data_IF_697698777938
#
_entry.id   IF_697698777938
#
_cell.length_a   1.000
_cell.length_b   1.000
_cell.length_c   1.000
_cell.angle_alpha   90.00
_cell.angle_beta   90.00
_cell.angle_gamma   90.00
#
_symmetry.space_group_name_H-M   'P 1'
#
loop_
_entity.id
_entity.type
_entity.pdbx_description
1 polymer ?
#
# COMPACT_ATOMS: atom_id res chain seq x y z
N UNK A 1 23.44 6.96 16.24
CA UNK A 1 22.56 6.11 15.22
C UNK A 1 22.31 4.73 16.30
N UNK A 2 22.97 4.33 17.29
CA UNK A 2 22.66 3.18 18.05
C UNK A 2 21.47 2.95 18.92
N UNK A 3 21.74 4.15 19.76
CA UNK A 3 20.83 4.45 21.22
C UNK A 3 19.27 4.13 20.88
N UNK A 4 18.61 4.92 19.31
CA UNK A 4 17.45 5.28 19.18
C UNK A 4 17.00 3.73 18.96
N UNK A 5 17.82 3.15 18.17
CA UNK A 5 17.94 1.71 17.58
C UNK A 5 17.39 0.64 18.99
N UNK A 6 18.23 0.63 19.80
CA UNK A 6 18.00 0.35 21.24
C UNK A 6 16.78 0.58 22.01
N UNK A 7 16.65 1.74 21.91
CA UNK A 7 15.46 1.93 22.48
C UNK A 7 13.74 1.58 21.41
N UNK A 8 14.24 1.47 20.43
CA UNK A 8 12.95 0.65 19.97
C UNK A 8 12.91 -0.45 19.67
N UNK A 9 13.74 -1.41 19.76
CA UNK A 9 14.04 -3.12 20.20
C UNK A 9 13.29 -3.31 21.79
N UNK A 10 13.27 -2.26 22.94
CA UNK A 10 13.23 -1.96 24.49
C UNK A 10 11.60 -1.88 24.28
N UNK A 11 10.91 -1.08 23.53
CA UNK A 11 9.83 -0.22 23.38
C UNK A 11 8.96 -1.73 22.54
N UNK A 12 9.67 -2.50 21.76
CA UNK A 12 9.10 -3.67 20.79
C UNK A 12 8.48 -4.89 21.98
N UNK A 13 9.43 -5.09 22.63
CA UNK A 13 9.62 -6.09 23.63
C UNK A 13 9.14 -6.11 24.91
N UNK A 14 8.92 -4.94 25.45
CA UNK A 14 7.49 -3.97 26.44
C UNK A 14 6.68 -3.80 25.99
N UNK A 15 6.05 -4.25 24.07
CA UNK A 15 4.56 -4.33 23.76
C UNK A 15 4.29 -5.56 23.48
N UNK A 16 5.41 -6.64 23.04
CA UNK A 16 5.03 -7.81 23.01
C UNK A 16 4.84 -8.65 24.27
N UNK A 17 5.48 -8.64 25.45
CA UNK A 17 4.94 -8.31 26.62
C UNK A 17 3.62 -7.96 27.58
N UNK A 18 3.60 -7.04 27.24
CA UNK A 18 1.76 -6.74 27.25
C UNK A 18 1.04 -6.79 26.71
N UNK A 19 1.12 -7.49 25.38
CA UNK A 19 0.20 -7.67 24.36
C UNK A 19 0.02 -9.73 24.65
N UNK A 20 1.16 -9.81 25.29
CA UNK A 20 1.19 -11.46 25.43
C UNK A 20 0.47 -11.61 27.23
N UNK A 21 0.35 -10.86 27.96
CA UNK A 21 -0.29 -10.38 29.05
C UNK A 21 -1.81 -9.90 28.98
N UNK A 22 -2.19 -9.21 27.76
CA UNK A 22 -3.27 -9.33 27.39
C UNK A 22 -4.26 -10.24 26.96
N UNK A 23 -3.23 -10.72 26.10
CA UNK A 23 -3.88 -12.31 25.59
C UNK A 23 -4.13 -13.20 26.76
N UNK A 24 -3.26 -13.60 27.84
CA UNK A 24 -3.77 -14.88 28.73
C UNK A 24 -3.95 -13.96 30.09
N UNK A 25 -4.54 -13.00 30.28
CA UNK A 25 -5.42 -12.14 31.26
C UNK A 25 -6.70 -11.84 30.94
N UNK A 26 -7.28 -12.39 29.55
CA UNK A 26 -8.76 -12.51 28.99
C UNK A 26 -9.20 -13.33 29.94
N UNK A 27 -10.30 -12.59 30.83
CA UNK A 27 -11.25 -13.24 31.41
C UNK A 27 -11.97 -13.18 30.15
N UNK A 28 -13.09 -14.24 30.24
CA UNK A 28 -14.56 -14.35 29.80
C UNK A 28 -15.12 -13.27 31.08
N UNK A 29 -15.66 -12.26 30.80
CA UNK A 29 -16.52 -10.99 30.97
C UNK A 29 -17.20 -10.92 30.25
N UNK A 30 -18.42 -11.36 30.73
CA UNK A 30 -20.10 -10.79 30.07
C UNK A 30 -20.84 -9.66 30.99
N UNK A 31 -21.05 -9.15 29.78
CA UNK A 31 -22.04 -7.74 29.63
C UNK A 31 -21.47 -5.95 29.81
N UNK A 32 -22.32 -5.18 29.81
CA UNK A 32 -23.83 -5.39 29.59
C UNK A 32 -24.18 -4.61 28.03
N UNK A 33 -25.89 -4.24 27.87
CA UNK A 33 -25.99 -3.46 26.74
C UNK A 33 -25.89 -2.56 26.45
N UNK A 34 -26.77 -1.74 25.30
CA UNK A 34 -26.50 -1.06 24.01
C UNK A 34 -25.51 -0.65 23.58
N UNK A 35 -25.28 -0.46 22.12
CA UNK A 35 -26.44 -0.06 20.91
C UNK A 35 -26.46 -1.00 19.97
N UNK A 36 -27.58 -1.28 19.24
CA UNK A 36 -28.30 -2.27 18.83
C UNK A 36 -27.92 -1.95 17.56
N UNK A 37 -26.79 -1.50 16.51
CA UNK A 37 -27.10 -0.71 15.78
C UNK A 37 -27.14 -1.88 14.71
N UNK A 38 -28.02 -2.46 14.03
CA UNK A 38 -29.27 -3.37 13.40
C UNK A 38 -28.24 -3.90 13.10
N UNK A 39 -26.85 -5.15 13.12
CA UNK A 39 -26.52 -5.51 11.54
C UNK A 39 -27.47 -6.34 10.48
N UNK A 40 -27.74 -5.24 10.09
CA UNK A 40 -28.30 -5.68 8.74
C UNK A 40 -27.95 -7.02 8.21
N UNK A 41 -28.94 -7.69 8.05
CA UNK A 41 -28.05 -9.23 7.39
C UNK A 41 -27.02 -9.20 6.23
N UNK A 42 -25.96 -9.61 6.40
CA UNK A 42 -24.73 -9.56 5.40
C UNK A 42 -24.99 -10.11 4.29
N UNK A 43 -25.48 -9.26 3.60
CA UNK A 43 -25.95 -9.03 1.72
C UNK A 43 -25.03 -9.92 1.05
N UNK A 44 -24.58 -10.91 0.61
CA UNK A 44 -23.31 -11.68 0.03
C UNK A 44 -23.57 -10.98 -1.35
N UNK A 45 -22.82 -9.73 -1.22
CA UNK A 45 -22.84 -9.60 -2.82
C UNK A 45 -22.34 -10.62 -3.58
N UNK A 46 -23.50 -11.10 -4.58
CA UNK A 46 -23.15 -12.08 -5.13
C UNK A 46 -21.59 -11.62 -5.99
N UNK A 47 -20.71 -13.00 -5.94
CA UNK A 47 -19.45 -12.87 -6.59
C UNK A 47 -19.88 -12.81 -7.95
N UNK A 48 -19.47 -11.76 -8.26
CA UNK A 48 -19.67 -11.24 -10.05
C UNK A 48 -18.58 -11.97 -10.48
N UNK A 49 -18.27 -13.24 -11.20
CA UNK A 49 -17.53 -13.92 -11.67
C UNK A 49 -16.47 -13.22 -12.64
N UNK A 50 -17.27 -12.72 -13.72
CA UNK A 50 -16.99 -11.41 -14.82
C UNK A 50 -15.96 -10.36 -14.36
N UNK A 51 -16.51 -9.83 -12.99
CA UNK A 51 -15.31 -8.63 -12.45
C UNK A 51 -13.89 -9.75 -11.92
N UNK A 52 -13.98 -10.73 -11.40
CA UNK A 52 -12.89 -11.40 -11.30
C UNK A 52 -11.76 -11.40 -12.18
N UNK A 53 -12.58 -12.26 -13.42
CA UNK A 53 -11.61 -12.35 -14.78
C UNK A 53 -11.19 -11.10 -15.56
N UNK A 54 -12.01 -10.00 -15.11
CA UNK A 54 -11.50 -8.41 -15.52
C UNK A 54 -10.60 -8.36 -15.05
N UNK A 55 -10.24 -8.69 -13.44
CA UNK A 55 -8.81 -8.11 -12.95
C UNK A 55 -8.19 -8.98 -13.50
N UNK A 56 -8.45 -10.09 -13.43
CA UNK A 56 -7.54 -11.35 -13.92
C UNK A 56 -6.66 -10.98 -15.43
N UNK A 57 -7.63 -10.75 -16.67
CA UNK A 57 -7.65 -10.41 -17.76
C UNK A 57 -6.58 -9.07 -18.27
N UNK A 58 -6.84 -7.76 -16.32
CA UNK A 58 -5.98 -6.79 -16.74
C UNK A 58 -4.71 -7.21 -16.08
N UNK A 59 -4.53 -7.94 -14.71
CA UNK A 59 -3.05 -8.43 -14.44
C UNK A 59 -2.08 -8.86 -15.95
N UNK A 60 -2.98 -9.73 -16.56
CA UNK A 60 -2.63 -10.36 -17.64
C UNK A 60 -1.80 -9.52 -18.83
N UNK A 61 -2.51 -8.43 -18.93
CA UNK A 61 -1.93 -7.09 -19.76
C UNK A 61 -1.50 -6.05 -19.01
N UNK A 62 -0.29 -6.56 -17.77
CA UNK A 62 0.56 -5.65 -17.05
C UNK A 62 1.60 -5.12 -18.08
N UNK A 63 1.05 -4.41 -18.67
CA UNK A 63 2.23 -2.88 -19.39
C UNK A 63 3.75 -3.52 -19.01
N UNK A 64 3.94 -2.90 -17.81
CA UNK A 64 4.81 -2.91 -16.85
C UNK A 64 4.86 -4.17 -16.37
N UNK A 65 5.05 -5.17 -16.26
CA UNK A 65 5.20 -6.24 -15.94
C UNK A 65 5.61 -7.45 -16.74
N UNK A 66 6.32 -6.91 -17.96
CA UNK A 66 6.61 -7.90 -19.29
C UNK A 66 7.94 -8.11 -18.47
N UNK A 67 8.48 -9.29 -19.53
CA UNK A 67 9.89 -9.99 -18.80
C UNK A 67 11.18 -8.82 -18.92
N UNK A 68 11.55 -8.13 -20.13
CA UNK A 68 12.28 -6.91 -19.60
C UNK A 68 12.24 -6.58 -18.18
N UNK A 69 11.09 -5.82 -18.06
CA UNK A 69 10.50 -4.68 -17.17
C UNK A 69 11.24 -5.91 -15.79
N UNK A 70 10.43 -7.08 -15.44
CA UNK A 70 11.09 -7.52 -14.24
C UNK A 70 12.12 -8.14 -14.17
N UNK A 71 13.20 -8.34 -15.54
CA UNK A 71 14.42 -8.24 -15.07
C UNK A 71 15.37 -6.88 -14.96
N UNK A 72 15.15 -6.00 -15.25
CA UNK A 72 15.65 -5.06 -15.00
C UNK A 72 15.45 -4.50 -13.61
N UNK A 73 13.99 -4.64 -13.30
CA UNK A 73 13.29 -4.55 -11.61
C UNK A 73 14.59 -5.31 -10.72
N UNK A 74 14.79 -6.49 -10.73
CA UNK A 74 15.46 -6.97 -10.57
C UNK A 74 16.94 -6.59 -10.21
N UNK A 75 17.36 -6.49 -10.97
CA UNK A 75 18.55 -5.83 -10.96
C UNK A 75 18.99 -4.45 -10.44
N UNK A 76 18.21 -3.40 -10.53
CA UNK A 76 17.96 -2.36 -9.76
C UNK A 76 18.29 -2.57 -8.22
N UNK A 77 17.30 -3.91 -7.80
CA UNK A 77 17.21 -4.06 -6.39
C UNK A 77 18.88 -4.69 -5.59
N UNK A 78 19.33 -5.13 -7.01
CA UNK A 78 20.60 -5.83 -6.55
C UNK A 78 22.08 -4.48 -6.54
N UNK A 79 22.10 -3.77 -7.52
CA UNK A 79 22.94 -2.74 -7.54
C UNK A 79 22.22 -1.14 -8.19
N UNK A 80 21.37 -0.55 -7.11
CA UNK A 80 20.55 1.20 -7.95
C UNK A 80 20.94 1.60 -8.33
N UNK A 81 22.38 2.18 -7.93
CA UNK A 81 23.51 3.01 -9.01
C UNK A 81 23.29 2.87 -10.27
N UNK A 82 23.95 1.64 -10.04
CA UNK A 82 24.49 1.33 -11.20
C UNK A 82 23.37 1.25 -12.51
N UNK A 83 22.12 0.51 -11.93
CA UNK A 83 21.58 0.51 -12.81
C UNK A 83 20.59 1.70 -13.62
N UNK A 84 20.33 2.41 -12.35
CA UNK A 84 20.03 3.68 -12.86
C UNK A 84 20.84 4.42 -14.20
N UNK A 85 22.14 4.48 -13.84
CA UNK A 85 23.18 5.04 -15.00
C UNK A 85 22.78 4.58 -16.14
N UNK A 86 22.90 3.11 -16.27
CA UNK A 86 22.87 2.66 -17.83
C UNK A 86 21.22 3.12 -18.08
N UNK A 87 19.94 2.90 -17.06
CA UNK A 87 18.93 2.96 -17.79
C UNK A 87 18.58 4.60 -17.97
N UNK A 88 19.82 5.50 -17.33
CA UNK A 88 19.62 6.92 -17.85
C UNK A 88 20.44 7.43 -19.12
N UNK A 89 21.24 6.29 -19.36
CA UNK A 89 22.16 6.33 -20.49
C UNK A 89 21.30 6.09 -22.14
N UNK A 90 20.60 5.06 -21.87
CA UNK A 90 20.24 4.35 -22.74
C UNK A 90 19.05 5.49 -23.00
N UNK A 91 17.87 5.83 -21.99
CA UNK A 91 17.15 7.04 -22.28
C UNK A 91 17.70 8.23 -23.05
N UNK A 92 18.86 8.63 -22.83
CA UNK A 92 19.91 10.29 -23.23
C UNK A 92 19.59 9.06 -24.77
N UNK A 93 19.95 8.26 -24.78
CA UNK A 93 20.47 8.08 -26.68
C UNK A 93 19.12 8.02 -27.37
N UNK A 94 18.33 7.10 -26.62
CA UNK A 94 16.97 7.47 -27.44
C UNK A 94 16.28 8.80 -27.33
N UNK A 95 16.14 9.31 -26.71
CA UNK A 95 16.34 10.88 -26.63
C UNK A 95 16.27 11.34 -27.14
N UNK A 96 18.20 11.87 -27.96
CA UNK A 96 18.66 12.24 -28.50
C UNK A 96 18.05 11.49 -30.32
N UNK A 97 17.70 10.44 -30.48
CA UNK A 97 17.38 9.81 -31.59
C UNK A 97 15.85 10.53 -31.91
N UNK A 98 14.78 10.54 -30.46
CA UNK A 98 13.49 10.64 -30.95
C UNK A 98 13.36 13.00 -31.60
N UNK A 99 14.47 13.29 -30.80
CA UNK A 99 14.78 14.71 -31.20
C UNK A 99 14.85 15.01 -32.98
N UNK A 100 15.67 14.04 -33.32
CA UNK A 100 15.94 14.21 -34.68
C UNK A 100 15.10 14.04 -35.56
N UNK A 101 14.03 13.08 -35.24
CA UNK A 101 12.84 12.51 -35.73
C UNK A 101 12.19 13.37 -35.52
N UNK A 102 11.83 14.63 -34.38
CA UNK A 102 11.02 15.59 -34.14
C UNK A 102 10.00 15.48 -33.47
N UNK A 103 10.32 14.49 -32.86
CA UNK A 103 9.48 13.88 -32.11
C UNK A 103 9.23 13.26 -30.42
N UNK A 104 11.00 14.28 -30.09
CA UNK A 104 11.38 14.16 -28.67
C UNK A 104 10.57 14.39 -27.56
N UNK A 105 9.22 15.01 -27.62
CA UNK A 105 8.27 15.55 -26.94
C UNK A 105 7.34 14.49 -26.58
N UNK A 106 6.69 13.69 -27.36
CA UNK A 106 6.16 12.42 -27.02
C UNK A 106 6.83 11.31 -26.70
N UNK A 107 7.82 11.05 -26.98
CA UNK A 107 9.00 10.33 -26.24
C UNK A 107 9.40 10.78 -24.68
N UNK A 108 9.61 11.78 -24.31
CA UNK A 108 9.77 12.55 -22.89
C UNK A 108 8.76 12.62 -22.68
N UNK A 109 7.39 12.89 -22.85
CA UNK A 109 6.25 12.26 -22.04
C UNK A 109 6.07 11.14 -21.43
N UNK A 110 6.24 10.25 -22.68
CA UNK A 110 5.99 8.67 -22.20
C UNK A 110 6.83 8.45 -21.40
N UNK A 111 7.92 8.33 -21.25
CA UNK A 111 9.39 7.87 -20.54
C UNK A 111 8.81 8.63 -18.77
N UNK A 112 8.63 10.03 -18.93
CA UNK A 112 7.81 10.06 -17.02
C UNK A 112 6.90 9.53 -16.83
N UNK A 113 5.61 9.13 -17.89
CA UNK A 113 4.63 8.61 -17.54
C UNK A 113 5.32 7.27 -16.80
N UNK A 114 5.80 6.66 -17.54
CA UNK A 114 6.74 5.12 -17.45
C UNK A 114 7.47 4.87 -16.14
N UNK A 115 8.07 6.42 -16.00
CA UNK A 115 9.06 6.50 -14.50
C UNK A 115 7.79 6.94 -13.27
N UNK A 116 6.88 7.34 -13.62
CA UNK A 116 5.87 7.96 -12.66
C UNK A 116 5.77 5.79 -12.11
N UNK A 117 4.74 5.32 -13.56
CA UNK A 117 4.18 4.41 -12.97
C UNK A 117 5.18 2.98 -12.37
N UNK A 118 6.21 3.15 -12.86
CA UNK A 118 7.59 2.28 -12.18
C UNK A 118 7.51 2.67 -10.59
N UNK A 119 7.61 4.33 -10.38
CA UNK A 119 8.17 4.49 -9.28
C UNK A 119 6.59 4.06 -8.04
N UNK A 120 5.44 3.77 -8.83
CA UNK A 120 4.69 3.59 -7.64
C UNK A 120 4.66 1.86 -7.56
N UNK A 121 4.88 1.65 -6.46
CA UNK A 121 5.55 0.80 -5.63
C UNK A 121 4.13 -0.14 -6.24
N UNK A 122 4.50 -1.90 -6.33
CA UNK A 122 3.30 -3.11 -6.14
C UNK A 122 2.65 -3.07 -4.51
N UNK A 123 1.71 -2.99 -4.89
CA UNK A 123 0.66 -3.24 -3.60
C UNK A 123 1.40 -5.13 -2.95
N UNK A 124 1.64 -4.95 -1.65
CA UNK A 124 2.44 -6.44 -1.59
C UNK A 124 1.01 -7.10 -1.10
N UNK A 125 0.95 -8.75 -1.60
CA UNK A 125 -0.48 -9.45 -1.63
C UNK A 125 -0.68 -9.35 0.10
N UNK A 126 -1.91 -8.92 0.78
CA UNK A 126 -1.60 -9.18 1.97
C UNK A 126 -1.64 -7.66 2.63
N UNK A 127 -0.99 -6.52 2.31
CA UNK A 127 -1.31 -5.15 2.92
C UNK A 127 -2.38 -4.55 2.94
N UNK A 128 -3.47 -4.13 4.04
CA UNK A 128 -4.50 -3.43 4.31
C UNK A 128 -4.55 -2.68 3.51
N UNK A 129 -5.96 -2.34 3.18
CA UNK A 129 -6.11 -1.39 2.41
C UNK A 129 -6.32 0.10 3.20
N UNK A 130 -5.91 1.33 2.71
CA UNK A 130 -6.03 2.79 2.99
C UNK A 130 -7.60 2.72 3.38
N UNK A 131 -8.05 2.42 2.54
CA UNK A 131 -9.95 2.49 2.80
C UNK A 131 -10.78 1.02 3.39
N UNK A 132 -10.65 1.04 4.73
CA UNK A 132 -11.60 0.12 5.42
C UNK A 132 -12.76 -0.79 4.19
N UNK A 133 -13.41 -0.15 3.32
CA UNK A 133 -14.25 -0.50 2.21
C UNK A 133 -13.52 -2.05 1.83
N UNK A 134 -12.58 -1.88 1.32
CA UNK A 134 -12.12 -2.59 0.58
C UNK A 134 -11.32 -3.79 1.74
N UNK A 135 -11.00 -3.56 2.81
CA UNK A 135 -10.53 -4.98 3.73
C UNK A 135 -11.49 -5.88 4.05
N UNK A 136 -10.78 -7.04 4.18
CA UNK A 136 -11.50 -8.11 4.55
C UNK A 136 -12.69 -8.08 5.60
N UNK A 137 -12.45 -7.32 7.13
CA UNK A 137 -13.17 -6.62 7.97
C UNK A 137 -13.57 -5.52 8.17
N UNK A 138 -13.58 -4.60 6.92
CA UNK A 138 -13.74 -3.60 7.37
C UNK A 138 -12.44 -2.46 8.48
N UNK A 139 -11.37 -3.74 8.49
CA UNK A 139 -10.45 -3.26 9.99
C UNK A 139 -9.75 -1.83 9.04
N UNK A 140 -10.15 -0.85 9.61
CA UNK A 140 -9.04 0.49 10.18
C UNK A 140 -7.69 0.42 9.79
N UNK A 141 -7.10 1.17 9.27
CA UNK A 141 -5.45 0.78 9.88
C UNK A 141 -5.16 1.72 10.76
N UNK A 142 -4.43 0.98 11.35
CA UNK A 142 -3.92 1.60 12.88
C UNK A 142 -3.26 2.85 13.00
N UNK A 143 -3.96 4.27 13.27
CA UNK A 143 -3.96 5.60 12.95
C UNK A 143 -4.80 6.38 12.52
N UNK A 144 -5.50 5.62 11.66
CA UNK A 144 -6.72 6.55 11.08
C UNK A 144 -7.48 7.04 12.08
N UNK A 145 -7.71 8.51 11.79
CA UNK A 145 -8.67 9.16 12.86
C UNK A 145 -9.76 8.60 12.81
N UNK A 146 -10.63 8.36 13.52
CA UNK A 146 -11.86 7.59 14.15
C UNK A 146 -12.64 8.35 14.40
N UNK A 147 -13.68 8.90 13.46
CA UNK A 147 -14.78 9.92 13.91
C UNK A 147 -15.21 9.94 15.58
N UNK A 148 -15.16 9.31 16.25
CA UNK A 148 -15.31 9.47 17.63
C UNK A 148 -14.45 10.12 18.37
N UNK A 149 -12.91 10.33 17.86
CA UNK A 149 -11.93 10.73 18.27
C UNK A 149 -12.04 12.18 17.50
N UNK A 150 -12.27 12.50 16.62
CA UNK A 150 -12.40 13.61 16.30
C UNK A 150 -13.60 14.19 16.98
N UNK A 151 -14.85 13.88 16.82
CA UNK A 151 -15.87 14.25 17.40
C UNK A 151 -15.52 14.82 19.30
N UNK A 152 -14.81 13.75 19.82
CA UNK A 152 -14.51 14.25 20.77
C UNK A 152 -13.72 15.11 21.25
N UNK A 153 -12.73 15.60 20.24
CA UNK A 153 -11.81 16.77 20.03
C UNK A 153 -12.87 17.82 19.21
N UNK A 154 -13.23 17.71 18.57
CA UNK A 154 -14.68 18.77 18.35
C UNK A 154 -15.22 19.28 19.81
N UNK A 155 -15.71 17.98 20.58
CA UNK A 155 -16.85 19.06 21.97
C UNK A 155 -15.86 18.93 22.70
N UNK A 156 -15.19 18.60 23.17
CA UNK A 156 -13.36 19.09 24.07
C UNK A 156 -13.23 20.89 23.88
N UNK A 157 -13.05 20.91 22.36
CA UNK A 157 -12.75 22.54 22.18
C UNK A 157 -14.01 23.35 22.30
N UNK A 158 -14.85 23.07 22.83
CA UNK A 158 -15.93 24.12 23.00
C UNK A 158 -16.53 24.27 24.59
N UNK A 159 -15.58 23.97 25.46
CA UNK A 159 -15.57 24.04 26.70
C UNK A 159 -14.13 25.02 26.83
#
# INVERSE_FOLDING_TARGET
>A
MDRTRAELEAYRQRKREEAAAAAAAAPTTSKPAEDQVREKPRERVPERPWIAHAYQLLDLIDPLDCWPLRQWRSSYDRSSTATLAVTALVYLIGQIYFIWIEFGSVFFVFACLTAICLGLGSKRQGEISAYSVFNSNCERLLGSMTAEHFERDMLNRKK
#
